data_IF_275995096859
#
_entry.id   IF_275995096859
#
_cell.length_a   1.000
_cell.length_b   1.000
_cell.length_c   1.000
_cell.angle_alpha   90.00
_cell.angle_beta   90.00
_cell.angle_gamma   90.00
#
_symmetry.space_group_name_H-M   'P 1'
#
loop_
_entity.id
_entity.type
_entity.pdbx_description
1 polymer ?
#
# COMPACT_ATOMS: atom_id res chain seq x y z
N UNK A 1 4.62 2.66 15.95
CA UNK A 1 6.02 2.34 15.98
C UNK A 1 6.77 3.06 15.07
N UNK A 2 6.46 4.11 14.13
CA UNK A 2 7.76 4.87 13.38
C UNK A 2 7.80 5.98 13.75
N UNK A 3 8.78 6.35 13.66
CA UNK A 3 9.78 7.14 14.36
C UNK A 3 10.75 7.02 15.40
N UNK A 4 10.94 5.68 15.36
CA UNK A 4 11.61 5.08 16.99
C UNK A 4 12.85 4.58 16.03
N UNK A 5 13.07 4.61 15.49
CA UNK A 5 14.30 3.93 14.88
C UNK A 5 15.50 4.47 15.41
N UNK A 6 15.86 5.64 14.68
CA UNK A 6 17.37 6.28 15.80
C UNK A 6 17.44 5.74 17.16
N UNK A 7 16.73 6.07 18.05
CA UNK A 7 16.69 5.77 19.26
C UNK A 7 16.76 4.38 19.42
N UNK A 8 16.56 2.95 18.66
CA UNK A 8 16.89 2.07 18.83
C UNK A 8 17.58 1.42 18.73
N UNK A 9 18.09 2.17 17.40
CA UNK A 9 19.25 1.55 16.47
C UNK A 9 20.48 2.09 17.41
N UNK A 10 20.26 3.22 18.00
CA UNK A 10 21.42 3.72 19.02
C UNK A 10 21.96 3.17 20.38
N UNK A 11 20.47 2.30 20.89
CA UNK A 11 20.23 1.41 21.95
C UNK A 11 21.02 -0.10 21.73
N UNK A 12 20.55 -0.38 20.37
CA UNK A 12 20.85 -1.86 20.22
C UNK A 12 22.14 -1.75 19.43
N UNK A 13 22.71 -1.03 18.82
CA UNK A 13 23.79 -1.39 17.60
C UNK A 13 23.42 -1.97 16.42
N UNK A 14 22.69 -2.26 16.18
CA UNK A 14 21.94 -2.52 14.79
C UNK A 14 21.12 -1.64 13.99
N UNK A 15 21.06 -1.97 12.82
CA UNK A 15 20.36 -1.13 12.08
C UNK A 15 18.88 -1.57 12.42
N UNK A 16 17.73 -0.49 12.43
CA UNK A 16 16.59 -0.44 12.60
C UNK A 16 15.31 -0.03 11.69
N UNK A 17 14.67 -0.89 10.92
CA UNK A 17 13.83 -0.23 9.83
C UNK A 17 12.71 0.50 10.40
N UNK A 18 12.21 1.98 10.15
CA UNK A 18 10.53 1.83 9.94
C UNK A 18 9.70 1.81 8.92
N UNK A 19 9.05 0.82 9.61
CA UNK A 19 8.17 0.50 8.07
C UNK A 19 7.29 1.55 7.50
N UNK A 20 7.32 2.59 7.79
CA UNK A 20 6.08 3.84 7.11
C UNK A 20 7.34 4.38 6.38
N UNK A 21 8.40 4.69 6.44
CA UNK A 21 9.25 5.76 6.14
C UNK A 21 10.19 4.55 4.24
N UNK A 22 10.41 3.03 4.76
CA UNK A 22 10.22 2.41 4.18
C UNK A 22 9.00 2.33 3.24
N UNK A 23 7.71 2.00 3.17
CA UNK A 23 6.94 2.19 2.41
C UNK A 23 6.77 3.02 1.66
N UNK A 24 7.13 4.33 2.29
CA UNK A 24 6.92 5.40 1.00
C UNK A 24 8.22 5.10 0.10
N UNK A 25 9.05 5.12 0.44
CA UNK A 25 10.61 4.74 -0.93
C UNK A 25 10.03 3.70 -1.57
N UNK A 26 9.31 2.58 -0.95
CA UNK A 26 8.91 1.99 -2.12
C UNK A 26 7.88 1.94 -3.27
N UNK A 27 7.15 3.17 -2.28
CA UNK A 27 6.04 3.81 -3.64
C UNK A 27 6.42 4.18 -4.38
N UNK A 28 7.55 5.52 -3.88
CA UNK A 28 7.91 6.08 -5.08
C UNK A 28 9.09 5.68 -5.85
N UNK A 29 10.02 4.44 -6.02
CA UNK A 29 10.08 3.84 -6.63
C UNK A 29 9.59 3.55 -7.53
N UNK A 30 8.32 2.85 -7.17
CA UNK A 30 6.80 1.93 -8.23
C UNK A 30 7.01 3.46 -8.94
N UNK A 31 6.82 4.14 -8.64
CA UNK A 31 6.07 5.27 -9.45
C UNK A 31 7.72 6.01 -10.31
N UNK A 32 8.57 6.10 -9.46
CA UNK A 32 9.56 6.26 -10.62
C UNK A 32 9.68 5.04 -12.07
N UNK A 33 9.35 3.95 -11.78
CA UNK A 33 9.80 3.01 -12.45
C UNK A 33 8.38 2.88 -13.27
N UNK A 34 7.64 3.71 -13.45
CA UNK A 34 6.08 3.65 -14.29
C UNK A 34 5.87 2.45 -13.73
N UNK A 35 5.38 1.68 -12.95
CA UNK A 35 5.22 0.18 -12.10
C UNK A 35 3.75 0.00 -11.62
N UNK A 36 3.17 0.00 -12.05
CA UNK A 36 1.82 -0.09 -10.89
C UNK A 36 1.24 -1.38 -11.18
N UNK A 37 0.09 -1.34 -9.97
CA UNK A 37 -0.72 -3.19 -9.43
C UNK A 37 -1.11 -3.73 -10.93
N UNK A 38 -0.71 -5.19 -10.97
CA UNK A 38 -0.68 -5.82 -12.93
C UNK A 38 -2.09 -5.96 -12.57
N UNK A 39 -3.22 -5.78 -13.43
CA UNK A 39 -4.62 -5.68 -13.34
C UNK A 39 -4.70 -7.33 -14.38
N UNK A 40 -3.77 -8.11 -14.43
CA UNK A 40 -4.29 -9.14 -15.81
C UNK A 40 -4.96 -10.02 -15.31
N UNK A 41 -4.78 -10.99 -13.88
CA UNK A 41 -5.31 -12.02 -12.86
C UNK A 41 -5.78 -11.72 -11.98
N UNK A 42 -4.94 -11.61 -11.01
CA UNK A 42 -5.27 -11.87 -9.60
C UNK A 42 -5.60 -10.34 -8.83
N UNK A 43 -4.99 -9.16 -9.27
CA UNK A 43 -5.55 -8.24 -8.73
C UNK A 43 -6.41 -7.59 -10.06
N UNK A 44 -7.13 -7.99 -10.77
CA UNK A 44 -8.00 -7.37 -11.63
C UNK A 44 -9.02 -6.52 -10.64
N UNK A 45 -9.95 -5.72 -11.40
CA UNK A 45 -10.50 -4.90 -10.90
C UNK A 45 -11.78 -5.76 -10.76
N UNK A 46 -12.80 -5.88 -9.23
CA UNK A 46 -13.62 -6.59 -8.47
C UNK A 46 -14.61 -6.72 -9.44
N UNK A 47 -15.49 -8.08 -9.55
CA UNK A 47 -16.82 -8.17 -10.47
C UNK A 47 -17.80 -7.51 -10.09
N UNK A 48 -18.55 -7.25 -10.63
CA UNK A 48 -19.58 -6.23 -10.67
C UNK A 48 -20.69 -7.70 -9.91
N UNK A 49 -20.98 -7.11 -8.86
CA UNK A 49 -21.85 -7.46 -7.42
C UNK A 49 -22.06 -6.73 -6.67
N UNK A 50 -23.18 -6.41 -5.91
CA UNK A 50 -23.65 -5.85 -4.94
C UNK A 50 -22.53 -5.89 -3.79
N UNK A 51 -22.14 -5.41 -3.04
CA UNK A 51 -21.48 -5.43 -1.75
C UNK A 51 -21.96 -5.17 -0.70
N UNK A 52 -22.47 -5.86 0.13
CA UNK A 52 -23.71 -6.06 1.42
C UNK A 52 -22.79 -4.99 2.52
N UNK A 53 -23.38 -4.12 3.40
CA UNK A 53 -22.80 -3.74 4.35
C UNK A 53 -22.40 -2.32 4.30
N UNK A 54 -21.82 -2.09 2.83
CA UNK A 54 -20.91 -0.76 2.61
C UNK A 54 -21.50 0.18 1.53
N UNK A 55 -21.51 1.92 1.19
CA UNK A 55 -21.79 2.77 0.80
C UNK A 55 -21.49 3.14 -0.70
N UNK A 56 -22.47 3.69 -1.17
CA UNK A 56 -22.20 3.88 -2.85
C UNK A 56 -21.11 3.44 -3.37
N UNK A 57 -20.06 4.23 -2.89
CA UNK A 57 -19.11 4.96 -3.43
C UNK A 57 -18.13 3.78 -3.26
N UNK A 58 -18.09 2.57 -2.10
CA UNK A 58 -17.53 1.27 -2.73
C UNK A 58 -18.76 0.12 -3.37
N UNK A 59 -18.94 0.16 -4.09
CA UNK A 59 -19.81 -0.67 -5.07
C UNK A 59 -19.28 -0.87 -6.18
N UNK A 60 -19.05 -2.13 -6.37
CA UNK A 60 -17.90 -2.56 -7.57
C UNK A 60 -17.93 -1.91 -9.02
N UNK A 61 -19.62 -1.39 -8.96
CA UNK A 61 -19.61 -0.10 -10.48
C UNK A 61 -18.94 0.58 -10.36
N UNK A 62 -18.46 1.43 -9.59
CA UNK A 62 -17.98 2.23 -8.98
C UNK A 62 -16.16 2.31 -9.04
N UNK A 63 -16.06 1.36 -8.97
CA UNK A 63 -14.32 1.08 -9.28
C UNK A 63 -13.61 0.57 -10.55
N UNK A 64 -14.89 0.89 -11.60
CA UNK A 64 -14.44 1.04 -12.90
C UNK A 64 -13.96 2.36 -13.54
N UNK A 65 -12.46 3.33 -13.60
CA UNK A 65 -12.16 4.18 -14.08
C UNK A 65 -11.60 3.48 -15.18
#
# INVERSE_FOLDING_TARGET
>A
MSGLEQQLEDRLGVPVIDAVAAAVKMAESLVSLRKTTSKQLTYRSPERKAIKGYPSHYQAENFSR
#
